data_IF_454379565678
#
_entry.id   IF_454379565678
#
_cell.length_a   1.000
_cell.length_b   1.000
_cell.length_c   1.000
_cell.angle_alpha   90.00
_cell.angle_beta   90.00
_cell.angle_gamma   90.00
#
_symmetry.space_group_name_H-M   'P 1'
#
loop_
_entity.id
_entity.type
_entity.pdbx_description
1 polymer ?
#
# COMPACT_ATOMS: atom_id res chain seq x y z
N UNK A 1 -58.94 -9.62 -1.95
CA UNK A 1 -58.17 -9.20 -0.20
C UNK A 1 -58.10 -10.23 1.03
N UNK A 2 -56.93 -10.37 0.69
CA UNK A 2 -56.28 -11.36 1.85
C UNK A 2 -55.87 -10.43 3.33
N UNK A 3 -56.38 -10.41 4.25
CA UNK A 3 -56.57 -10.12 5.84
C UNK A 3 -54.75 -10.28 5.92
N UNK A 4 -54.22 -9.65 6.37
CA UNK A 4 -53.07 -9.87 7.01
C UNK A 4 -52.98 -9.83 8.55
N UNK A 5 -52.48 -10.69 9.05
CA UNK A 5 -52.55 -11.01 10.81
C UNK A 5 -51.72 -10.51 11.29
N UNK A 6 -51.86 -9.58 12.07
CA UNK A 6 -50.54 -9.12 12.76
C UNK A 6 -49.66 -9.58 13.92
N UNK A 7 -48.23 -9.77 13.26
CA UNK A 7 -47.44 -10.41 14.71
C UNK A 7 -46.90 -10.08 15.63
N UNK A 8 -47.71 -10.38 16.45
CA UNK A 8 -47.24 -10.22 17.91
C UNK A 8 -45.98 -9.96 18.30
N UNK A 9 -45.44 -9.00 18.78
CA UNK A 9 -43.80 -8.39 19.19
C UNK A 9 -43.44 -9.88 20.54
N UNK A 10 -43.23 -10.94 21.24
CA UNK A 10 -42.45 -11.13 22.02
C UNK A 10 -41.66 -10.62 22.62
N UNK A 11 -42.07 -9.79 24.52
CA UNK A 11 -41.10 -8.71 24.61
C UNK A 11 -39.85 -9.47 25.17
N UNK A 12 -38.60 -9.56 25.15
CA UNK A 12 -37.45 -10.13 25.49
C UNK A 12 -37.50 -10.58 26.88
N UNK A 13 -37.44 -11.80 27.06
CA UNK A 13 -37.15 -12.06 28.20
C UNK A 13 -35.80 -12.07 28.83
N UNK A 14 -36.05 -11.66 30.51
CA UNK A 14 -35.07 -10.44 31.19
C UNK A 14 -34.12 -11.94 31.37
N UNK A 15 -32.71 -11.66 31.32
CA UNK A 15 -31.59 -12.46 31.19
C UNK A 15 -31.67 -13.07 33.16
N UNK A 16 -31.16 -14.33 33.01
CA UNK A 16 -30.94 -14.66 34.10
C UNK A 16 -29.95 -14.38 35.05
N UNK A 17 -29.81 -13.74 36.37
CA UNK A 17 -29.49 -12.92 36.98
C UNK A 17 -28.54 -13.86 37.37
N UNK A 18 -27.20 -14.23 36.98
CA UNK A 18 -26.11 -15.09 37.54
C UNK A 18 -25.66 -14.44 39.34
N UNK A 19 -26.13 -15.54 39.68
CA UNK A 19 -25.55 -15.02 41.14
C UNK A 19 -24.28 -15.05 41.34
N UNK A 20 -23.83 -13.88 41.59
CA UNK A 20 -22.30 -13.58 41.96
C UNK A 20 -21.63 -14.31 42.78
N UNK A 21 -21.07 -15.58 42.53
CA UNK A 21 -20.05 -16.71 43.45
C UNK A 21 -19.08 -15.77 43.81
N UNK A 22 -19.30 -15.65 45.14
CA UNK A 22 -17.84 -14.44 45.93
C UNK A 22 -16.89 -15.43 46.29
N UNK A 23 -16.26 -16.33 45.47
CA UNK A 23 -15.25 -16.87 45.13
C UNK A 23 -14.48 -15.80 46.62
N UNK A 24 -14.14 -15.90 48.04
CA UNK A 24 -13.01 -15.47 48.54
C UNK A 24 -11.93 -15.66 48.61
N UNK A 25 -11.86 -14.12 48.24
CA UNK A 25 -10.48 -13.82 47.80
C UNK A 25 -9.36 -13.99 48.91
N UNK A 26 -8.76 -15.19 49.14
CA UNK A 26 -7.69 -15.59 50.06
C UNK A 26 -6.48 -14.33 50.21
N UNK A 27 -6.54 -13.40 50.79
CA UNK A 27 -5.66 -12.19 50.11
C UNK A 27 -4.14 -12.66 50.63
N UNK A 28 -4.12 -13.55 49.24
CA UNK A 28 -2.49 -13.41 49.04
C UNK A 28 -1.81 -11.88 49.29
N UNK A 29 -0.67 -12.17 49.41
CA UNK A 29 0.08 -10.46 49.69
C UNK A 29 0.74 -10.56 47.94
N UNK A 30 0.01 -9.87 47.12
CA UNK A 30 0.34 -9.87 45.53
C UNK A 30 1.89 -8.87 46.10
N UNK A 31 2.90 -9.27 45.46
CA UNK A 31 4.07 -8.48 45.74
C UNK A 31 3.84 -7.66 44.49
N UNK A 32 4.77 -6.76 44.33
CA UNK A 32 4.15 -5.02 43.27
C UNK A 32 4.96 -5.94 42.02
N UNK A 33 4.38 -6.16 41.04
CA UNK A 33 4.61 -6.65 39.91
C UNK A 33 6.16 -5.98 39.49
N UNK A 34 6.92 -6.86 39.66
CA UNK A 34 8.17 -6.97 38.88
C UNK A 34 8.47 -5.74 37.40
N UNK A 35 9.06 -5.11 37.37
CA UNK A 35 9.55 -4.00 35.97
C UNK A 35 9.86 -4.62 35.11
N UNK A 36 9.23 -4.81 33.51
CA UNK A 36 9.98 -5.53 32.63
C UNK A 36 11.41 -5.80 32.53
N UNK A 37 11.88 -4.64 32.58
CA UNK A 37 13.32 -5.27 32.29
C UNK A 37 13.79 -5.79 33.55
N UNK A 38 13.35 -6.12 34.73
CA UNK A 38 13.98 -7.43 36.12
C UNK A 38 13.43 -8.29 35.77
N UNK A 39 12.55 -9.04 34.60
CA UNK A 39 11.73 -9.71 34.71
C UNK A 39 12.81 -11.13 33.74
N UNK A 40 13.56 -10.56 32.61
CA UNK A 40 14.65 -10.48 31.42
C UNK A 40 15.56 -10.17 30.99
N UNK A 41 16.60 -10.62 31.05
CA UNK A 41 17.94 -9.85 30.13
C UNK A 41 17.57 -9.39 28.70
N UNK A 42 18.31 -7.86 28.76
CA UNK A 42 17.68 -7.67 27.57
C UNK A 42 18.28 -8.23 26.00
N UNK A 43 19.30 -9.32 26.52
CA UNK A 43 19.75 -10.01 24.87
C UNK A 43 18.51 -10.93 24.68
N UNK A 44 18.25 -11.66 26.35
CA UNK A 44 17.16 -12.60 25.87
C UNK A 44 16.06 -12.24 25.08
N UNK A 45 15.67 -11.24 25.54
CA UNK A 45 14.27 -10.43 25.20
C UNK A 45 14.32 -9.91 23.77
N UNK A 46 15.55 -9.51 22.82
CA UNK A 46 16.22 -8.93 21.96
C UNK A 46 16.23 -10.32 20.91
N UNK A 47 16.25 -11.61 21.58
CA UNK A 47 16.58 -13.13 20.69
C UNK A 47 14.80 -13.43 20.81
N UNK A 48 14.23 -13.22 21.85
CA UNK A 48 12.58 -13.96 21.48
C UNK A 48 11.95 -12.82 20.68
N UNK A 49 12.01 -11.72 20.41
CA UNK A 49 11.38 -10.87 19.42
C UNK A 49 12.30 -11.07 18.20
N UNK A 50 13.61 -11.37 17.70
CA UNK A 50 14.05 -11.81 16.72
C UNK A 50 13.27 -13.27 15.85
N UNK A 51 12.60 -14.02 17.23
CA UNK A 51 11.51 -15.31 16.59
C UNK A 51 9.93 -15.06 16.59
N UNK A 52 9.70 -13.35 16.72
CA UNK A 52 8.65 -13.40 16.66
C UNK A 52 8.11 -12.67 15.08
N UNK A 53 7.29 -12.95 14.61
CA UNK A 53 6.74 -12.21 13.54
C UNK A 53 5.66 -10.98 13.62
N UNK A 54 7.29 -9.84 13.64
CA UNK A 54 6.80 -8.79 13.60
C UNK A 54 6.65 -7.44 12.25
N UNK A 55 5.90 -6.72 12.43
CA UNK A 55 5.81 -6.08 11.15
C UNK A 55 7.10 -5.13 11.18
N UNK A 56 7.08 -4.50 9.58
CA UNK A 56 6.47 -4.83 8.33
C UNK A 56 6.44 -5.94 7.65
N UNK A 57 7.69 -6.80 8.54
CA UNK A 57 8.03 -8.16 7.43
C UNK A 57 6.67 -9.34 7.80
N UNK A 58 5.91 -9.10 8.83
CA UNK A 58 5.01 -10.07 8.86
C UNK A 58 3.76 -9.03 9.91
N UNK A 59 2.73 -9.92 10.03
CA UNK A 59 1.39 -8.96 10.37
C UNK A 59 1.37 -8.92 11.84
N UNK A 60 2.71 -9.31 12.73
CA UNK A 60 2.49 -8.47 13.92
C UNK A 60 1.20 -8.78 14.75
N UNK A 61 -0.34 -9.28 14.69
CA UNK A 61 -1.26 -9.49 15.40
C UNK A 61 -0.89 -9.70 16.49
N UNK A 62 -0.41 -11.11 16.70
CA UNK A 62 -0.59 -11.78 17.78
C UNK A 62 0.26 -10.72 18.93
N UNK A 63 1.11 -10.23 18.42
CA UNK A 63 1.77 -9.18 19.31
C UNK A 63 1.82 -8.10 19.84
N UNK A 64 0.61 -7.52 19.18
CA UNK A 64 -0.32 -6.55 19.43
C UNK A 64 -0.58 -6.29 20.73
N UNK A 65 -0.89 -7.09 21.87
CA UNK A 65 -0.87 -7.13 23.31
C UNK A 65 -0.06 -6.99 23.99
N UNK A 66 1.13 -7.39 23.52
CA UNK A 66 2.83 -6.66 24.02
C UNK A 66 2.96 -5.62 23.81
N UNK A 67 2.94 -5.05 22.80
CA UNK A 67 3.65 -3.64 21.74
C UNK A 67 2.34 -2.52 22.59
N UNK A 68 1.46 -3.04 23.10
CA UNK A 68 0.33 -2.20 23.90
C UNK A 68 0.36 -1.85 25.49
N UNK A 69 0.93 -3.04 25.19
CA UNK A 69 1.09 -3.26 27.47
C UNK A 69 2.15 -2.66 27.80
N UNK A 70 3.75 -2.77 27.25
CA UNK A 70 4.59 -2.06 27.70
C UNK A 70 5.39 -1.13 26.51
N UNK A 71 5.81 -0.08 26.84
CA UNK A 71 6.68 0.86 26.14
C UNK A 71 7.74 0.31 25.47
N UNK A 72 8.73 -0.31 26.80
CA UNK A 72 9.86 -0.74 26.47
C UNK A 72 9.91 -1.73 25.56
N UNK A 73 9.23 -2.85 25.55
CA UNK A 73 8.72 -3.79 24.61
C UNK A 73 8.69 -3.49 23.19
N UNK A 74 7.80 -2.33 23.32
CA UNK A 74 6.86 -1.52 22.10
C UNK A 74 8.65 -1.14 21.16
N UNK A 75 9.68 -0.36 21.92
CA UNK A 75 10.87 0.18 21.87
C UNK A 75 11.49 -1.14 21.07
N UNK A 76 11.78 -2.10 21.77
CA UNK A 76 13.00 -3.13 21.80
C UNK A 76 12.60 -4.17 20.29
N UNK A 77 11.16 -4.05 20.26
CA UNK A 77 10.46 -4.52 19.40
C UNK A 77 10.82 -3.94 18.04
N UNK A 78 10.48 -2.64 17.84
CA UNK A 78 10.59 -1.82 16.66
C UNK A 78 12.05 -1.61 16.65
N UNK A 79 12.93 -1.33 17.59
CA UNK A 79 14.45 -1.67 16.76
C UNK A 79 14.55 -3.47 16.15
N UNK A 80 14.46 -4.60 16.80
CA UNK A 80 14.61 -5.48 16.19
C UNK A 80 13.83 -5.76 14.51
N UNK A 81 12.70 -4.93 14.37
CA UNK A 81 12.12 -5.07 13.41
C UNK A 81 12.29 -3.99 11.99
N UNK A 82 13.40 -3.13 12.75
CA UNK A 82 13.85 -2.16 12.25
C UNK A 82 15.01 -2.91 11.08
N UNK A 83 15.99 -3.41 11.85
CA UNK A 83 17.06 -4.59 11.70
C UNK A 83 16.74 -5.20 10.86
N UNK A 84 15.77 -6.22 11.04
CA UNK A 84 15.24 -7.14 10.15
C UNK A 84 14.78 -6.76 8.79
N UNK A 85 14.13 -5.58 8.93
CA UNK A 85 13.21 -4.74 7.36
C UNK A 85 14.79 -4.50 6.47
N UNK A 86 15.58 -3.66 7.46
CA UNK A 86 17.19 -3.31 6.74
C UNK A 86 17.70 -4.61 6.17
N UNK A 87 18.03 -5.17 6.73
CA UNK A 87 18.61 -6.70 6.58
C UNK A 87 17.97 -7.13 4.93
N UNK A 88 16.97 -6.93 4.61
CA UNK A 88 15.76 -7.58 4.04
C UNK A 88 16.16 -6.12 2.87
N UNK A 89 16.06 -5.06 2.81
CA UNK A 89 16.19 -4.04 2.06
C UNK A 89 17.47 -4.10 1.04
N UNK A 90 18.40 -4.07 2.42
CA UNK A 90 19.81 -4.51 1.68
C UNK A 90 20.11 -5.42 0.73
N UNK A 91 19.41 -6.60 1.20
CA UNK A 91 19.52 -8.07 0.01
C UNK A 91 18.72 -7.51 -1.43
N UNK A 92 17.36 -6.49 -0.94
CA UNK A 92 16.67 -7.02 -2.17
C UNK A 92 17.08 -6.34 -3.64
N UNK A 93 17.66 -5.15 -3.74
CA UNK A 93 18.17 -4.97 -5.10
C UNK A 93 18.69 -6.10 -5.68
N UNK A 94 19.99 -7.16 -4.97
CA UNK A 94 20.68 -8.36 -5.34
C UNK A 94 19.52 -8.94 -6.31
N UNK A 95 18.33 -9.57 -5.53
CA UNK A 95 17.35 -10.19 -5.19
C UNK A 95 16.69 -10.04 -6.84
N UNK A 96 16.30 -8.29 -6.65
CA UNK A 96 15.29 -7.80 -7.92
C UNK A 96 16.22 -7.81 -9.15
N UNK A 97 17.39 -7.94 -9.29
CA UNK A 97 18.51 -8.10 -10.41
C UNK A 97 18.75 -8.92 -11.14
N UNK A 98 18.32 -10.72 -9.63
CA UNK A 98 18.84 -11.62 -10.10
C UNK A 98 17.94 -12.46 -10.98
N UNK A 99 16.34 -11.81 -10.61
CA UNK A 99 15.18 -11.38 -11.57
C UNK A 99 14.59 -11.41 -12.92
N UNK A 100 15.65 -10.38 -13.21
CA UNK A 100 15.82 -9.33 -14.18
C UNK A 100 16.30 -10.45 -15.36
N UNK A 101 16.18 -10.09 -16.69
CA UNK A 101 16.67 -10.70 -17.83
C UNK A 101 17.98 -9.82 -18.07
N UNK A 102 18.99 -10.82 -18.22
CA UNK A 102 20.42 -10.48 -18.38
C UNK A 102 20.78 -9.14 -19.09
N UNK A 103 19.78 -8.54 -19.93
CA UNK A 103 19.94 -7.51 -20.76
C UNK A 103 19.86 -6.40 -19.97
N UNK A 104 19.04 -6.99 -19.27
CA UNK A 104 18.44 -5.74 -18.27
C UNK A 104 19.38 -4.96 -17.11
N UNK A 105 19.73 -6.47 -16.67
CA UNK A 105 20.57 -6.66 -14.96
C UNK A 105 21.31 -5.76 -14.60
N UNK A 106 22.28 -6.11 -15.86
CA UNK A 106 23.66 -5.30 -16.43
C UNK A 106 23.50 -3.45 -16.03
N UNK A 107 22.32 -2.85 -16.45
CA UNK A 107 21.81 -1.44 -16.58
C UNK A 107 21.19 -0.65 -15.79
N UNK A 108 20.89 -2.01 -14.50
CA UNK A 108 19.64 -1.37 -13.57
C UNK A 108 20.48 -1.48 -12.04
N UNK A 109 20.47 0.30 -11.63
CA UNK A 109 20.09 0.44 -10.15
C UNK A 109 18.96 0.37 -9.77
N UNK A 110 19.13 0.18 -8.57
CA UNK A 110 17.72 0.09 -7.27
C UNK A 110 18.45 1.15 -6.27
N UNK A 111 18.24 2.02 -6.05
CA UNK A 111 18.43 2.35 -4.65
C UNK A 111 17.14 2.28 -3.66
N UNK A 112 16.79 2.08 -2.45
CA UNK A 112 16.25 1.73 -1.44
C UNK A 112 16.46 3.44 -0.26
N UNK A 113 15.06 4.06 -0.17
CA UNK A 113 15.56 5.13 0.81
C UNK A 113 16.14 4.02 2.25
N UNK A 114 16.77 4.90 2.98
CA UNK A 114 16.94 4.43 4.52
C UNK A 114 16.18 4.64 5.10
N UNK A 115 15.83 3.43 5.92
CA UNK A 115 15.22 3.25 6.91
C UNK A 115 15.92 3.57 8.07
N UNK A 116 15.23 4.29 8.71
CA UNK A 116 15.84 5.07 10.55
C UNK A 116 15.80 4.18 10.86
N UNK A 117 16.79 4.14 11.95
CA UNK A 117 16.92 2.88 12.93
C UNK A 117 16.41 3.27 14.01
N UNK A 118 15.72 4.63 14.14
CA UNK A 118 15.03 5.66 15.25
C UNK A 118 13.77 5.22 15.18
N UNK A 119 13.26 5.55 16.86
CA UNK A 119 11.86 3.77 17.14
C UNK A 119 10.36 4.82 16.66
N UNK A 120 10.08 5.36 15.51
CA UNK A 120 8.80 5.80 15.07
C UNK A 120 8.45 4.88 14.22
N UNK A 121 7.19 4.60 14.73
CA UNK A 121 6.58 3.32 13.57
C UNK A 121 6.22 3.42 12.72
N UNK A 122 6.33 5.07 12.24
CA UNK A 122 5.57 5.28 11.33
C UNK A 122 6.78 5.03 10.05
N UNK A 123 8.21 5.05 10.66
CA UNK A 123 9.06 5.50 9.82
C UNK A 123 9.52 3.32 8.91
N UNK A 124 8.83 2.96 9.54
CA UNK A 124 8.80 1.37 9.50
C UNK A 124 7.80 1.13 8.06
N UNK A 125 6.95 1.74 8.48
CA UNK A 125 5.61 1.59 7.34
C UNK A 125 5.87 2.23 6.20
N UNK A 126 6.71 2.78 5.72
CA UNK A 126 6.94 3.48 4.62
C UNK A 126 8.46 3.52 3.66
N UNK A 127 8.11 2.64 2.08
CA UNK A 127 9.47 2.45 1.92
C UNK A 127 9.20 3.33 0.49
N UNK A 128 10.74 3.90 0.29
CA UNK A 128 10.82 4.33 -1.20
C UNK A 128 11.74 4.10 -1.94
N UNK A 129 11.11 3.43 -2.99
CA UNK A 129 12.56 2.57 -4.06
C UNK A 129 12.83 3.47 -5.41
N UNK A 130 13.95 3.98 -5.70
CA UNK A 130 13.77 4.79 -6.51
C UNK A 130 14.28 3.97 -7.88
N UNK A 131 13.91 3.99 -9.12
CA UNK A 131 14.29 2.85 -9.83
C UNK A 131 14.42 3.67 -11.37
N UNK A 132 14.97 3.17 -12.62
CA UNK A 132 15.48 3.99 -13.49
C UNK A 132 14.22 4.10 -14.50
N UNK A 133 13.99 5.07 -15.71
CA UNK A 133 12.94 5.59 -16.45
C UNK A 133 12.54 3.95 -16.97
N UNK A 134 13.16 3.43 -17.59
CA UNK A 134 13.11 1.60 -18.04
C UNK A 134 12.54 0.95 -17.27
N UNK A 135 12.44 0.92 -15.75
CA UNK A 135 12.19 0.20 -14.65
C UNK A 135 10.29 0.48 -15.05
N UNK A 136 10.14 1.17 -15.14
CA UNK A 136 8.32 1.40 -15.52
C UNK A 136 8.08 0.37 -16.64
N UNK A 137 8.78 0.01 -17.41
CA UNK A 137 8.65 -1.14 -18.62
C UNK A 137 7.79 -2.22 -17.84
N UNK A 138 7.30 -3.10 -18.77
CA UNK A 138 6.33 -4.12 -18.84
C UNK A 138 6.44 -5.44 -17.49
N UNK A 139 7.53 -5.79 -18.15
CA UNK A 139 7.91 -7.15 -17.13
C UNK A 139 8.88 -6.86 -15.78
N UNK A 140 8.48 -5.98 -14.97
CA UNK A 140 9.36 -5.47 -14.11
C UNK A 140 8.87 -4.97 -12.41
N UNK A 141 7.35 -4.92 -12.72
CA UNK A 141 6.45 -4.99 -11.18
C UNK A 141 6.41 -6.12 -10.91
N UNK A 142 6.20 -7.53 -11.06
CA UNK A 142 6.13 -8.81 -10.50
C UNK A 142 7.44 -9.11 -10.00
N UNK A 143 8.50 -8.77 -10.07
CA UNK A 143 9.83 -8.72 -8.98
C UNK A 143 9.93 -7.74 -7.98
N UNK A 144 8.42 -6.41 -7.57
CA UNK A 144 8.56 -6.14 -6.76
C UNK A 144 7.44 -6.63 -6.09
N UNK A 145 7.12 -7.52 -6.21
CA UNK A 145 6.26 -8.83 -5.35
C UNK A 145 6.50 -9.37 -3.59
N UNK A 146 7.87 -9.37 -3.53
CA UNK A 146 8.47 -9.45 -2.45
C UNK A 146 8.44 -8.25 -1.23
N UNK A 147 8.35 -7.27 -1.99
CA UNK A 147 8.17 -5.68 -0.96
C UNK A 147 6.88 -5.37 -1.04
N UNK A 148 5.44 -5.76 -1.82
CA UNK A 148 4.44 -5.91 -1.82
C UNK A 148 3.33 -6.70 -1.13
N UNK A 149 4.68 -7.87 -0.52
CA UNK A 149 4.13 -8.71 0.49
C UNK A 149 4.19 -8.44 1.72
N UNK A 150 4.93 -7.02 2.20
CA UNK A 150 5.56 -6.80 3.46
C UNK A 150 4.24 -6.01 3.90
N UNK A 151 4.18 -5.70 5.34
CA UNK A 151 2.76 -5.09 5.76
C UNK A 151 3.06 -3.38 5.81
N UNK A 152 3.24 -2.77 5.20
CA UNK A 152 3.78 -1.29 4.65
C UNK A 152 2.56 -0.73 4.83
N UNK A 153 2.50 0.69 4.92
CA UNK A 153 1.13 1.77 4.92
C UNK A 153 1.20 2.20 3.42
N UNK A 154 3.12 2.37 2.87
CA UNK A 154 3.34 2.91 1.86
C UNK A 154 3.92 2.29 1.28
N UNK A 155 3.90 1.77 -0.39
CA UNK A 155 4.94 1.53 -0.97
C UNK A 155 5.62 2.48 -2.78
N UNK A 156 6.62 3.49 -2.70
CA UNK A 156 6.77 4.50 -3.63
C UNK A 156 7.57 3.88 -4.26
N UNK A 157 7.27 3.58 -5.76
CA UNK A 157 8.11 3.61 -6.97
C UNK A 157 8.47 4.79 -7.46
N UNK A 158 9.71 5.11 -7.02
CA UNK A 158 9.75 6.68 -7.80
C UNK A 158 10.87 6.87 -8.52
N UNK A 159 10.76 6.98 -10.09
CA UNK A 159 11.22 7.52 -11.26
C UNK A 159 12.41 9.00 -11.06
N UNK A 160 13.12 8.99 -11.30
CA UNK A 160 14.32 10.22 -11.51
C UNK A 160 15.31 10.06 -12.66
N UNK A 161 14.69 11.09 -13.51
CA UNK A 161 15.76 11.45 -14.65
C UNK A 161 15.73 12.69 -15.15
N UNK A 162 16.72 13.15 -16.22
CA UNK A 162 16.21 14.12 -17.09
C UNK A 162 15.19 13.52 -17.95
N UNK A 163 14.40 14.29 -18.78
CA UNK A 163 13.31 14.36 -19.58
C UNK A 163 13.80 14.11 -20.85
N UNK A 164 15.15 14.09 -21.59
CA UNK A 164 15.24 13.16 -22.43
C UNK A 164 15.84 11.95 -22.31
N UNK A 165 16.43 11.04 -20.96
CA UNK A 165 16.57 10.30 -20.91
C UNK A 165 15.42 9.17 -20.20
N UNK A 166 14.61 9.81 -19.37
CA UNK A 166 12.95 9.24 -19.66
C UNK A 166 12.44 8.90 -20.98
N UNK A 167 12.44 9.90 -21.83
CA UNK A 167 12.14 9.62 -23.44
C UNK A 167 12.57 8.09 -24.28
N UNK A 168 13.45 8.57 -24.07
CA UNK A 168 14.77 7.83 -24.70
C UNK A 168 14.16 5.84 -24.51
N UNK A 169 14.15 6.34 -22.75
CA UNK A 169 14.18 5.22 -21.80
C UNK A 169 12.39 4.14 -22.24
N UNK A 170 11.52 5.31 -22.68
CA UNK A 170 9.97 4.94 -22.39
C UNK A 170 9.74 5.32 -24.46
N UNK A 171 10.31 5.33 -25.03
CA UNK A 171 10.34 5.98 -26.91
C UNK A 171 9.55 4.64 -27.40
N UNK A 172 9.57 3.14 -27.46
CA UNK A 172 9.25 1.88 -28.15
C UNK A 172 8.54 1.26 -27.90
N UNK A 173 7.21 1.94 -27.02
CA UNK A 173 6.32 0.45 -26.47
C UNK A 173 4.72 0.97 -27.38
N UNK A 174 4.66 0.64 -28.31
CA UNK A 174 2.72 0.16 -28.64
C UNK A 174 1.90 -0.66 -27.84
N UNK A 175 0.93 -0.66 -26.95
CA UNK A 175 -0.08 -1.38 -26.72
C UNK A 175 -0.91 -1.88 -26.95
N UNK A 176 -0.98 -2.75 -28.19
CA UNK A 176 -1.94 -3.51 -29.26
C UNK A 176 -3.37 -4.19 -27.94
N UNK A 177 -2.81 -4.67 -27.02
CA UNK A 177 -3.41 -5.13 -26.42
C UNK A 177 -4.36 -4.72 -25.45
N UNK A 178 -4.51 -2.97 -25.37
CA UNK A 178 -5.36 -2.65 -24.18
C UNK A 178 -5.47 -1.31 -24.71
N UNK A 179 -5.63 -0.69 -26.55
CA UNK A 179 -5.61 0.50 -26.55
C UNK A 179 -7.21 0.39 -26.43
N UNK A 180 -8.35 -0.25 -26.26
CA UNK A 180 -9.49 -0.55 -25.81
C UNK A 180 -10.14 -0.06 -24.57
N UNK A 181 -9.18 -0.73 -23.45
CA UNK A 181 -8.92 -0.52 -22.25
C UNK A 181 -8.48 1.23 -21.51
N UNK A 182 -7.25 1.65 -22.73
CA UNK A 182 -6.87 2.74 -22.66
C UNK A 182 -7.46 4.22 -23.14
N UNK A 183 -8.38 3.71 -23.95
CA UNK A 183 -9.36 4.66 -24.78
C UNK A 183 -10.15 5.10 -23.54
N UNK A 184 -10.87 4.44 -22.26
CA UNK A 184 -11.33 5.27 -21.29
C UNK A 184 -10.51 5.90 -20.64
N UNK A 185 -9.14 5.35 -19.89
CA UNK A 185 -8.38 6.32 -19.18
C UNK A 185 -7.61 7.71 -20.13
N UNK A 186 -8.73 7.70 -20.83
CA UNK A 186 -7.72 8.92 -21.84
C UNK A 186 -7.27 10.41 -22.09
N UNK A 187 -6.70 10.73 -20.78
CA UNK A 187 -6.29 12.24 -20.90
C UNK A 187 -4.73 11.66 -20.36
N UNK A 188 -3.63 10.62 -20.78
CA UNK A 188 -2.91 10.25 -20.24
C UNK A 188 -1.82 9.74 -21.91
N UNK A 189 -2.49 9.97 -22.91
CA UNK A 189 -1.67 9.72 -24.20
C UNK A 189 -1.19 10.15 -24.71
N UNK A 190 -0.63 11.82 -24.14
CA UNK A 190 0.16 13.02 -24.26
C UNK A 190 1.44 11.95 -25.46
N UNK A 191 1.85 12.27 -26.70
CA UNK A 191 2.98 11.49 -27.30
C UNK A 191 3.97 12.37 -26.79
N UNK A 192 4.18 13.87 -26.22
CA UNK A 192 5.48 14.32 -25.49
C UNK A 192 5.90 13.28 -23.96
N UNK A 193 4.65 12.71 -23.21
CA UNK A 193 5.05 12.13 -22.42
C UNK A 193 4.59 10.45 -22.43
N UNK A 194 5.42 9.98 -22.84
CA UNK A 194 5.48 8.39 -22.77
C UNK A 194 4.83 7.69 -21.62
N UNK A 195 5.86 8.34 -20.37
CA UNK A 195 5.60 7.85 -18.89
C UNK A 195 4.66 7.51 -18.65
N UNK A 196 3.62 8.40 -18.67
CA UNK A 196 2.16 8.56 -18.29
C UNK A 196 1.59 7.09 -19.00
N UNK A 197 1.78 7.13 -19.68
CA UNK A 197 0.69 5.21 -20.52
C UNK A 197 1.62 4.30 -19.55
N UNK A 198 2.98 4.58 -19.36
CA UNK A 198 3.88 3.36 -18.42
C UNK A 198 3.44 3.49 -17.04
N UNK A 199 3.21 4.46 -16.27
CA UNK A 199 2.20 4.30 -15.56
C UNK A 199 1.14 3.83 -15.04
N UNK A 200 0.28 4.37 -15.98
CA UNK A 200 -1.19 3.59 -16.31
C UNK A 200 -1.32 2.17 -16.46
N UNK A 201 -0.18 1.40 -17.65
CA UNK A 201 -0.25 0.11 -17.18
C UNK A 201 0.36 -0.26 -16.29
N UNK A 202 1.50 0.44 -15.68
CA UNK A 202 2.01 -0.34 -14.32
C UNK A 202 0.96 -0.47 -13.60
N UNK A 203 0.60 0.59 -13.09
CA UNK A 203 -0.77 0.38 -12.42
C UNK A 203 -2.04 -0.67 -12.35
N UNK A 204 -2.56 -0.88 -13.78
CA UNK A 204 -3.31 -2.01 -14.27
C UNK A 204 -2.78 -3.26 -13.64
N UNK A 205 -1.39 -3.72 -14.49
CA UNK A 205 -0.98 -4.84 -13.54
C UNK A 205 -0.21 -5.28 -12.25
N UNK A 206 -0.14 -4.01 -11.27
CA UNK A 206 -0.47 -3.86 -10.14
C UNK A 206 -1.82 -4.49 -9.63
N UNK A 207 -2.65 -4.02 -10.32
CA UNK A 207 -4.65 -4.17 -10.21
C UNK A 207 -4.73 -5.66 -10.32
N UNK A 208 -4.26 -6.00 -11.49
CA UNK A 208 -4.02 -7.45 -12.45
C UNK A 208 -3.65 -8.58 -11.55
N UNK A 209 -2.66 -8.01 -10.79
CA UNK A 209 -1.85 -9.06 -10.01
C UNK A 209 -2.93 -9.17 -8.47
N UNK A 210 -3.48 -7.91 -7.61
CA UNK A 210 -3.91 -7.89 -6.66
C UNK A 210 -5.49 -8.86 -7.14
N UNK A 211 -6.04 -9.01 -8.61
CA UNK A 211 -7.23 -10.08 -8.89
C UNK A 211 -6.66 -11.41 -8.95
N UNK A 212 -6.01 -11.60 -9.70
CA UNK A 212 -5.19 -13.10 -9.75
C UNK A 212 -5.18 -13.53 -7.87
N UNK A 213 -4.51 -13.10 -7.32
CA UNK A 213 -4.95 -12.87 -5.95
C UNK A 213 -6.20 -13.41 -4.97
N UNK A 214 -7.33 -12.79 -5.32
CA UNK A 214 -9.04 -12.93 -4.51
C UNK A 214 -9.64 -13.98 -5.53
N UNK A 215 -9.48 -13.97 -6.79
CA UNK A 215 -10.18 -14.85 -7.45
C UNK A 215 -9.69 -16.19 -7.96
N UNK A 216 -9.58 -17.18 -7.32
CA UNK A 216 -9.51 -18.57 -7.68
C UNK A 216 -10.11 -19.33 -9.11
N UNK A 217 -11.04 -18.57 -9.67
CA UNK A 217 -11.75 -18.90 -10.78
C UNK A 217 -10.60 -18.28 -12.00
N UNK A 218 -10.03 -16.99 -11.52
CA UNK A 218 -9.40 -16.19 -12.35
C UNK A 218 -8.17 -17.05 -12.61
N UNK A 219 -7.08 -18.05 -11.78
CA UNK A 219 -6.70 -18.28 -12.12
C UNK A 219 -5.96 -19.12 -12.70
N UNK A 220 -7.57 -20.33 -12.88
CA UNK A 220 -7.65 -21.28 -14.20
C UNK A 220 -7.54 -20.62 -15.66
N UNK A 221 -7.34 -19.20 -15.69
CA UNK A 221 -8.37 -18.71 -16.69
C UNK A 221 -6.74 -17.94 -17.78
N UNK A 222 -5.46 -17.87 -16.73
CA UNK A 222 -4.60 -17.78 -17.10
C UNK A 222 -3.15 -18.83 -17.40
N UNK A 223 -3.96 -19.88 -16.80
CA UNK A 223 -2.91 -21.00 -16.84
C UNK A 223 -1.54 -20.91 -16.81
N UNK A 224 -1.34 -20.24 -15.82
CA UNK A 224 0.35 -19.87 -15.55
C UNK A 224 0.28 -20.61 -13.56
N UNK A 225 1.23 -21.12 -13.05
CA UNK A 225 0.76 -21.85 -11.54
C UNK A 225 1.55 -20.52 -11.00
N UNK A 226 1.41 -19.18 -10.71
CA UNK A 226 1.98 -18.41 -10.09
C UNK A 226 1.66 -18.57 -8.82
N UNK A 227 2.46 -19.20 -7.73
CA UNK A 227 2.68 -18.81 -6.99
C UNK A 227 2.60 -17.13 -6.30
N UNK A 228 1.46 -16.36 -6.24
CA UNK A 228 1.83 -14.95 -6.24
C UNK A 228 1.07 -15.09 -4.44
N UNK A 229 2.00 -14.75 -3.99
CA UNK A 229 2.03 -14.17 -2.40
C UNK A 229 0.82 -13.17 -1.70
N UNK A 230 -0.01 -12.80 -1.07
CA UNK A 230 -1.20 -11.86 -0.81
C UNK A 230 -0.23 -10.47 -0.96
N UNK A 231 -0.97 -9.08 -1.58
CA UNK A 231 -0.34 -7.62 -1.50
C UNK A 231 -0.94 -7.15 -0.01
N UNK A 232 0.30 -6.94 0.84
CA UNK A 232 -0.33 -6.48 2.27
C UNK A 232 0.19 -5.08 2.22
N UNK A 233 0.43 -4.18 1.23
CA UNK A 233 0.88 -2.71 1.21
C UNK A 233 -0.29 -1.70 1.46
N UNK A 234 -0.64 -1.07 1.94
CA UNK A 234 -1.72 -0.12 1.91
C UNK A 234 -2.03 0.82 0.73
N UNK A 235 -1.21 1.50 0.59
CA UNK A 235 -0.96 2.71 -0.24
C UNK A 235 0.38 2.08 -1.49
N UNK A 236 0.44 1.67 -3.19
CA UNK A 236 1.18 1.71 -3.69
C UNK A 236 1.09 3.02 -4.55
N UNK A 237 2.36 3.73 -4.56
CA UNK A 237 2.47 4.88 -5.42
C UNK A 237 3.46 4.43 -6.76
N UNK A 238 3.19 4.88 -7.62
CA UNK A 238 4.05 4.81 -8.89
C UNK A 238 4.29 6.33 -8.56
N UNK A 239 5.71 6.99 -9.10
CA UNK A 239 5.54 8.38 -8.82
C UNK A 239 6.73 8.73 -9.85
N UNK A 240 6.76 9.67 -10.34
CA UNK A 240 8.04 10.66 -11.12
C UNK A 240 8.44 11.67 -10.99
N UNK A 241 9.88 12.02 -11.50
CA UNK A 241 10.58 13.53 -11.64
C UNK A 241 11.45 13.29 -12.73
N UNK A 242 10.84 14.13 -13.69
CA UNK A 242 11.67 13.97 -14.60
C UNK A 242 12.23 15.46 -14.97
N UNK A 243 12.06 16.66 -14.32
CA UNK A 243 12.76 17.66 -14.23
C UNK A 243 14.34 17.67 -13.96
N UNK A 244 14.94 17.89 -15.13
CA UNK A 244 16.11 18.43 -15.02
C UNK A 244 16.94 19.44 -13.88
N UNK A 245 17.87 19.62 -13.25
CA UNK A 245 18.13 20.14 -12.30
C UNK A 245 18.16 22.21 -12.38
N UNK A 246 18.02 22.28 -13.96
CA UNK A 246 17.60 23.50 -14.06
C UNK A 246 16.28 23.98 -13.41
N UNK A 247 15.62 23.29 -14.00
CA UNK A 247 13.91 23.14 -13.08
C UNK A 247 14.16 23.25 -12.45
N UNK A 248 14.52 22.34 -11.24
CA UNK A 248 14.73 22.46 -9.38
C UNK A 248 15.15 23.46 -9.16
N UNK A 249 16.12 23.97 -9.57
CA UNK A 249 17.01 25.39 -8.87
C UNK A 249 16.03 26.56 -9.65
N UNK A 250 15.24 26.49 -10.44
CA UNK A 250 14.60 27.59 -10.89
C UNK A 250 12.94 27.26 -9.63
N UNK A 251 12.74 26.30 -9.10
CA UNK A 251 11.83 26.19 -8.47
C UNK A 251 12.45 26.21 -6.90
N UNK A 252 13.33 25.70 -6.83
CA UNK A 252 14.24 26.34 -5.63
C UNK A 252 14.46 27.97 -5.44
N UNK A 253 14.56 28.44 -6.66
CA UNK A 253 14.92 30.32 -6.72
C UNK A 253 13.54 30.40 -6.52
N UNK A 254 12.04 30.73 -6.65
CA UNK A 254 10.55 30.94 -6.76
C UNK A 254 9.87 30.65 -5.50
N UNK A 255 11.18 30.56 -4.55
CA UNK A 255 10.87 30.62 -3.32
C UNK A 255 9.43 31.62 -2.83
N UNK A 256 8.77 31.09 -2.58
CA UNK A 256 7.37 31.39 -2.40
C UNK A 256 6.27 30.75 -2.92
N UNK A 257 6.29 30.26 -4.01
CA UNK A 257 4.74 29.28 -4.61
C UNK A 257 5.76 28.03 -5.08
N UNK A 258 5.40 27.37 -3.82
CA UNK A 258 5.33 26.01 -4.01
C UNK A 258 3.86 25.08 -5.07
N UNK A 259 4.33 24.96 -6.26
CA UNK A 259 3.89 24.53 -7.41
C UNK A 259 2.85 23.16 -7.17
N UNK A 260 1.57 23.41 -6.67
CA UNK A 260 0.60 22.48 -5.82
C UNK A 260 0.77 21.49 -7.25
N UNK A 261 0.96 20.09 -7.16
CA UNK A 261 0.31 19.52 -8.26
C UNK A 261 -1.01 18.76 -7.71
N UNK A 262 -1.65 18.94 -8.83
CA UNK A 262 -2.72 18.92 -8.73
C UNK A 262 -3.50 17.56 -9.82
N UNK A 263 -4.76 16.82 -9.67
CA UNK A 263 -5.33 15.70 -10.08
C UNK A 263 -6.02 15.48 -9.38
N UNK A 264 -6.78 14.22 -9.47
CA UNK A 264 -7.82 13.47 -9.21
C UNK A 264 -7.96 12.76 -8.12
N UNK A 265 -8.27 12.33 -7.65
CA UNK A 265 -9.49 11.43 -6.32
C UNK A 265 -10.18 10.42 -7.57
N UNK A 266 -10.45 9.17 -7.34
CA UNK A 266 -11.68 8.57 -8.27
C UNK A 266 -11.94 7.10 -7.35
N UNK A 267 -13.43 7.37 -6.82
CA UNK A 267 -14.41 6.16 -6.04
C UNK A 267 -14.91 5.84 -6.99
N UNK A 268 -15.25 5.05 -5.94
CA UNK A 268 -16.80 3.79 -6.52
C UNK A 268 -17.48 4.94 -6.63
N UNK A 269 -18.77 4.96 -7.12
CA UNK A 269 -20.16 5.90 -6.95
C UNK A 269 -20.62 5.15 -5.90
N UNK A 270 -21.67 5.59 -5.09
CA UNK A 270 -22.20 5.54 -3.87
C UNK A 270 -23.26 4.28 -3.82
N UNK A 271 -24.11 4.31 -5.31
CA UNK A 271 -25.05 2.92 -5.60
C UNK A 271 -23.89 1.63 -5.63
N UNK A 272 -22.47 1.66 -5.81
CA UNK A 272 -21.83 0.37 -6.22
C UNK A 272 -21.46 0.71 -4.58
N UNK A 273 -21.10 1.35 -3.75
CA UNK A 273 -20.43 1.15 -2.44
C UNK A 273 -21.81 0.93 -1.58
N UNK A 274 -23.03 0.84 -1.73
CA UNK A 274 -24.13 0.62 -1.40
C UNK A 274 -24.33 -0.82 -1.53
N UNK A 275 -24.49 -1.25 -2.74
CA UNK A 275 -24.31 -2.64 -3.01
C UNK A 275 -23.28 -3.57 -2.72
N UNK A 276 -21.89 -3.01 -2.57
CA UNK A 276 -21.43 -3.99 -1.71
C UNK A 276 -21.43 -4.25 -0.48
N UNK A 277 -21.89 -2.98 0.49
CA UNK A 277 -22.08 -2.47 1.67
C UNK A 277 -23.53 -4.12 2.56
N UNK A 278 -24.33 -3.99 1.55
CA UNK A 278 -25.71 -4.56 1.04
C UNK A 278 -25.34 -6.33 0.69
N UNK A 279 -24.42 -6.87 0.05
CA UNK A 279 -23.72 -7.73 -0.73
C UNK A 279 -23.26 -8.38 0.58
N UNK A 280 -22.05 -7.64 0.60
CA UNK A 280 -20.86 -8.72 1.73
C UNK A 280 -20.61 -8.32 3.35
N UNK A 281 -22.51 -7.61 3.71
CA UNK A 281 -22.50 -7.36 4.69
C UNK A 281 -21.45 -6.43 5.59
N UNK A 282 -20.72 -5.48 4.83
CA UNK A 282 -19.84 -4.78 5.25
C UNK A 282 -20.04 -3.64 5.98
N UNK A 283 -19.28 -3.02 7.55
CA UNK A 283 -20.14 -1.98 8.28
C UNK A 283 -19.94 -0.68 7.37
N UNK A 284 -20.41 0.00 8.00
CA UNK A 284 -21.07 1.52 7.59
C UNK A 284 -19.41 2.20 7.27
N UNK A 285 -18.49 2.00 8.12
CA UNK A 285 -16.86 2.40 8.52
C UNK A 285 -16.36 1.67 7.48
N UNK A 286 -16.67 0.72 6.81
CA UNK A 286 -15.73 0.08 5.57
C UNK A 286 -15.04 1.13 4.95
N UNK A 287 -13.96 1.46 4.29
CA UNK A 287 -12.84 2.36 3.70
C UNK A 287 -13.34 1.32 2.19
N UNK A 288 -13.78 1.81 1.40
CA UNK A 288 -13.83 1.22 -0.10
C UNK A 288 -11.99 2.15 -0.50
N UNK A 289 -11.85 1.26 -1.44
CA UNK A 289 -10.03 1.58 -2.17
C UNK A 289 -10.61 2.26 -3.25
N UNK A 290 -9.35 3.26 -3.27
CA UNK A 290 -9.58 4.22 -4.17
C UNK A 290 -8.02 4.04 -4.75
N UNK A 291 -8.17 5.00 -6.17
CA UNK A 291 -7.19 5.57 -7.11
C UNK A 291 -6.69 6.94 -6.99
N UNK A 292 -5.96 7.71 -6.69
CA UNK A 292 -5.71 9.03 -7.57
C UNK A 292 -4.35 9.54 -8.68
N UNK A 293 -4.64 10.23 -9.20
CA UNK A 293 -3.05 10.96 -9.76
C UNK A 293 -2.94 12.14 -9.20
N UNK A 294 -1.86 12.84 -9.60
CA UNK A 294 -1.68 13.80 -9.00
C UNK A 294 -0.52 14.13 -10.57
N UNK A 295 -0.05 15.08 -10.92
CA UNK A 295 0.10 16.01 -11.90
C UNK A 295 0.98 17.40 -11.60
N UNK A 296 1.98 17.75 -11.64
CA UNK A 296 2.36 19.20 -11.94
C UNK A 296 3.40 19.46 -13.28
N UNK A 297 3.99 20.94 -13.04
CA UNK A 297 5.03 21.10 -14.32
C UNK A 297 4.35 20.41 -15.42
N UNK A 298 3.89 20.34 -16.01
CA UNK A 298 3.15 20.01 -17.29
C UNK A 298 3.21 18.90 -17.57
N UNK A 299 3.31 18.01 -16.06
CA UNK A 299 3.15 16.44 -16.31
C UNK A 299 4.80 15.79 -16.18
N UNK A 300 5.62 16.79 -16.06
CA UNK A 300 7.08 16.31 -15.84
C UNK A 300 7.55 15.68 -14.23
N UNK A 301 6.58 16.11 -13.46
CA UNK A 301 6.42 15.56 -12.00
C UNK A 301 5.45 14.80 -11.71
N UNK A 302 4.66 13.97 -11.05
CA UNK A 302 3.62 13.17 -10.69
C UNK A 302 3.88 12.51 -9.89
N UNK A 303 2.71 11.58 -9.33
CA UNK A 303 2.33 10.57 -8.67
C UNK A 303 1.19 10.13 -9.22
N UNK A 304 1.07 8.45 -8.80
CA UNK A 304 -0.51 8.33 -9.29
C UNK A 304 -0.40 6.81 -8.33
N UNK A 305 -1.45 6.27 -7.42
CA UNK A 305 -1.94 5.40 -6.27
C UNK A 305 -2.61 5.00 -6.17
N UNK A 306 -2.90 3.61 -5.97
CA UNK A 306 -3.86 3.10 -5.45
C UNK A 306 -3.87 2.76 -3.81
N UNK A 307 -4.82 2.72 -3.32
CA UNK A 307 -4.70 2.69 -2.03
C UNK A 307 -6.07 1.73 -1.24
N UNK A 308 -5.40 1.22 -0.06
CA UNK A 308 -6.57 0.08 -0.05
C UNK A 308 -5.91 0.00 1.95
N UNK A 309 -7.39 0.56 2.46
CA UNK A 309 -7.16 0.66 3.78
C UNK A 309 -7.31 -0.57 4.93
N UNK A 310 -7.96 -1.49 4.41
CA UNK A 310 -8.03 -2.90 4.50
C UNK A 310 -7.00 -3.44 4.37
N UNK A 311 -5.91 -2.97 3.59
CA UNK A 311 -5.09 -3.58 2.13
C UNK A 311 -5.71 -4.91 1.86
N UNK A 312 -4.57 -4.90 0.77
CA UNK A 312 -5.83 -6.24 -0.57
C UNK A 312 -5.71 -7.51 -0.48
N UNK A 313 -6.13 -7.69 0.63
CA UNK A 313 -6.54 -9.19 1.49
C UNK A 313 -7.73 -9.31 0.77
N UNK A 314 -7.93 -10.48 0.24
CA UNK A 314 -8.80 -11.69 -0.44
C UNK A 314 -10.48 -11.44 -0.61
N UNK A 315 -10.72 -10.26 0.30
CA UNK A 315 -12.33 -9.95 0.67
C UNK A 315 -12.86 -8.59 0.17
N UNK A 316 -11.92 -8.21 -0.57
CA UNK A 316 -12.77 -6.62 -1.12
C UNK A 316 -13.75 -7.12 -2.07
N UNK A 317 -15.10 -6.06 -1.54
CA UNK A 317 -16.32 -6.79 -2.27
C UNK A 317 -16.74 -6.40 -3.40
N UNK A 318 -15.52 -5.43 -4.50
CA UNK A 318 -16.07 -5.44 -5.87
C UNK A 318 -14.55 -5.43 -6.25
N UNK A 319 -14.34 -5.98 -7.85
CA UNK A 319 -13.40 -5.90 -8.80
C UNK A 319 -12.13 -4.92 -8.76
N UNK A 320 -11.45 -4.33 -8.38
CA UNK A 320 -10.65 -2.40 -8.34
C UNK A 320 -10.63 -2.62 -10.27
N UNK A 321 -10.97 -3.24 -10.83
CA UNK A 321 -11.17 -2.62 -12.36
C UNK A 321 -12.46 -1.82 -12.58
N UNK A 322 -13.24 -1.80 -11.49
CA UNK A 322 -14.22 -0.92 -11.77
C UNK A 322 -13.51 0.36 -10.84
N UNK A 323 -12.70 0.38 -10.47
CA UNK A 323 -12.26 1.68 -10.08
C UNK A 323 -11.80 2.34 -11.37
N UNK A 324 -11.47 1.39 -12.32
CA UNK A 324 -10.89 2.13 -13.70
C UNK A 324 -12.45 2.59 -14.61
N UNK A 325 -13.82 1.60 -14.12
CA UNK A 325 -14.54 2.19 -15.02
C UNK A 325 -15.85 2.93 -13.98
N UNK A 326 -15.52 3.13 -12.84
CA UNK A 326 -16.62 3.85 -12.01
C UNK A 326 -16.08 4.93 -11.37
N UNK A 327 -16.58 6.25 -11.79
CA UNK A 327 -15.40 7.40 -11.25
C UNK A 327 -16.04 8.88 -10.90
N UNK A 328 -16.69 8.43 -9.50
CA UNK A 328 -16.65 9.84 -8.86
C UNK A 328 -15.59 10.72 -8.94
N UNK A 329 -15.10 11.29 -9.17
CA UNK A 329 -13.89 12.12 -9.28
C UNK A 329 -13.92 13.20 -8.50
N UNK A 330 -13.09 13.21 -7.71
CA UNK A 330 -12.44 14.53 -7.16
C UNK A 330 -11.19 15.12 -7.10
N UNK A 331 -11.71 17.20 -7.56
CA UNK A 331 -10.04 17.14 -7.47
C UNK A 331 -9.40 17.01 -6.10
N UNK A 332 -8.08 17.03 -6.73
CA UNK A 332 -7.11 17.09 -5.20
C UNK A 332 -6.38 18.08 -5.62
N UNK A 333 -5.34 18.26 -4.77
CA UNK A 333 -4.01 18.44 -5.04
C UNK A 333 -2.68 18.26 -3.83
N UNK A 334 -1.70 18.56 -3.94
CA UNK A 334 -0.37 18.08 -3.10
C UNK A 334 0.22 19.00 -3.21
N UNK A 335 1.59 19.48 -1.79
CA UNK A 335 2.82 20.05 -1.98
C UNK A 335 3.71 19.64 -2.85
N UNK A 336 3.62 18.07 -2.92
CA UNK A 336 4.97 17.31 -3.85
C UNK A 336 4.91 16.11 -3.57
N UNK A 337 5.58 15.44 -4.56
CA UNK A 337 5.56 13.28 -4.67
C UNK A 337 5.65 13.53 -2.71
N UNK A 338 4.98 12.25 -2.55
CA UNK A 338 4.73 11.70 -1.12
C UNK A 338 4.62 12.12 -0.70
N UNK A 339 3.70 13.24 -0.62
CA UNK A 339 3.18 14.39 0.48
C UNK A 339 1.74 14.05 0.69
N UNK A 340 0.90 14.52 1.82
CA UNK A 340 -0.22 14.37 2.03
C UNK A 340 -0.80 14.92 0.89
N UNK A 341 -2.09 14.64 0.34
CA UNK A 341 -3.01 15.61 -0.75
C UNK A 341 -4.15 15.93 0.27
N UNK A 342 -4.71 17.49 -0.11
CA UNK A 342 -5.80 17.51 0.36
C UNK A 342 -7.08 17.55 -0.66
N UNK A 343 -8.11 17.29 -0.91
CA UNK A 343 -9.63 17.74 -1.33
C UNK A 343 -10.08 19.10 -1.91
N UNK A 344 -9.49 19.37 -3.09
CA UNK A 344 -9.98 20.88 -3.30
C UNK A 344 -11.69 21.22 -3.56
#
# INVERSE_FOLDING_TARGET
MAKRKARTSIAPQPMPKKSRVDVALNNVESKPPQAYAGFLNYDIRVMIYEYMDLMPLAGGEEWKGLLLSCKDASEEMNEVAAKRLKKFLALFPEKYKAGLPKRLAANYTMEISVVPLLPEWNALTAVTILLPPAALGRERFEHLHPLLSLYLDKLTVLSKSDIATARKSLRSYVFPEFENIYSSMTAITNRSMPWLRYVADALMKLYLNILHHSDEKFRLYVGRTCQLRPIRVKTVVIAWDFRGDKAKELEERARGRRRLMQGRKYEYAENTKNKARSHYKLGRDYEFSYRYDLMGMGGLMGEAGIVSKSRWAHNEPYHPLQLLQTVKTKPISSDGIGQEWVEG
#
